data_IF_449812058317
#
_entry.id   IF_449812058317
#
_cell.length_a   1.000
_cell.length_b   1.000
_cell.length_c   1.000
_cell.angle_alpha   90.00
_cell.angle_beta   90.00
_cell.angle_gamma   90.00
#
_symmetry.space_group_name_H-M   'P 1'
#
loop_
_entity.id
_entity.type
_entity.pdbx_description
1 polymer ?
#
# COMPACT_ATOMS: atom_id res chain seq x y z
N UNK A 1 -33.13 35.41 8.04
CA UNK A 1 -32.97 34.06 8.54
C UNK A 1 -32.03 33.51 7.77
N UNK A 2 -31.50 33.50 8.19
CA UNK A 2 -29.91 32.30 7.80
C UNK A 2 -30.28 31.38 7.64
N UNK A 3 -29.49 30.07 6.81
CA UNK A 3 -30.13 28.74 6.52
C UNK A 3 -28.45 28.53 6.85
N UNK A 4 -28.50 27.95 8.31
CA UNK A 4 -27.36 27.02 8.24
C UNK A 4 -27.66 25.67 7.74
N UNK A 5 -26.49 25.06 6.67
CA UNK A 5 -26.18 23.41 6.38
C UNK A 5 -26.56 23.02 7.31
N UNK A 6 -27.04 21.75 7.29
CA UNK A 6 -27.49 21.05 7.87
C UNK A 6 -25.97 20.03 7.95
N UNK A 7 -25.30 20.12 8.61
CA UNK A 7 -24.03 18.81 8.58
C UNK A 7 -23.97 17.95 9.54
N UNK A 8 -25.19 17.41 9.35
CA UNK A 8 -25.42 16.25 10.21
C UNK A 8 -25.48 14.93 10.12
N UNK A 9 -24.94 14.74 8.65
CA UNK A 9 -25.37 13.27 7.69
C UNK A 9 -24.51 12.08 8.39
N UNK A 10 -24.97 11.57 9.53
CA UNK A 10 -24.25 10.31 9.99
C UNK A 10 -23.48 9.58 8.64
N UNK A 11 -22.48 9.70 8.05
CA UNK A 11 -21.66 8.79 7.14
C UNK A 11 -21.24 7.47 7.43
N UNK A 12 -22.01 6.01 6.26
CA UNK A 12 -22.31 5.00 7.13
C UNK A 12 -20.93 4.65 6.81
N UNK A 13 -20.02 4.23 8.53
CA UNK A 13 -18.62 3.52 8.36
C UNK A 13 -18.77 2.17 7.19
N UNK A 14 -17.64 2.98 6.32
CA UNK A 14 -17.33 2.10 5.34
C UNK A 14 -18.23 1.66 3.75
N UNK A 15 -18.92 3.20 3.85
CA UNK A 15 -19.61 3.38 2.45
C UNK A 15 -18.21 4.11 1.65
N UNK A 16 -18.27 3.40 0.20
CA UNK A 16 -17.85 4.40 -1.08
C UNK A 16 -18.24 5.51 -1.28
N UNK A 17 -17.88 6.70 -1.11
CA UNK A 17 -18.28 8.11 -1.26
C UNK A 17 -17.22 8.55 -2.37
N UNK A 18 -18.92 8.41 -3.34
CA UNK A 18 -19.76 9.21 -4.53
C UNK A 18 -19.70 11.31 -4.72
N UNK A 19 -18.80 11.35 -5.21
CA UNK A 19 -19.51 12.53 -6.13
C UNK A 19 -19.92 12.05 -7.68
N UNK A 20 -21.14 13.08 -8.11
CA UNK A 20 -21.79 12.96 -9.27
C UNK A 20 -21.34 14.39 -10.36
N UNK A 21 -20.81 14.68 -11.31
CA UNK A 21 -21.09 15.66 -12.24
C UNK A 21 -21.42 15.23 -13.30
N UNK A 22 -22.25 16.33 -14.04
CA UNK A 22 -22.83 15.81 -15.32
C UNK A 22 -23.53 17.15 -15.47
N UNK A 23 -24.15 17.95 -16.67
CA UNK A 23 -24.60 19.08 -17.13
C UNK A 23 -26.14 18.63 -16.93
N UNK A 24 -26.38 17.29 -17.12
CA UNK A 24 -27.70 17.04 -17.60
C UNK A 24 -28.29 16.63 -16.59
N UNK A 25 -29.55 17.54 -15.43
CA UNK A 25 -30.33 17.37 -14.07
C UNK A 25 -30.82 15.69 -14.18
N UNK A 26 -31.24 15.53 -15.83
CA UNK A 26 -32.28 13.76 -15.68
C UNK A 26 -31.08 12.70 -15.65
N UNK A 27 -29.89 12.99 -15.98
CA UNK A 27 -28.43 11.82 -15.65
C UNK A 27 -28.03 11.90 -14.78
N UNK A 28 -28.23 12.74 -14.04
CA UNK A 28 -27.71 13.12 -12.36
C UNK A 28 -28.85 12.46 -11.60
N UNK A 29 -30.02 13.09 -11.61
CA UNK A 29 -31.12 12.17 -10.79
C UNK A 29 -31.45 10.55 -11.33
N UNK A 30 -30.96 10.11 -12.34
CA UNK A 30 -30.33 8.92 -13.18
C UNK A 30 -29.85 8.22 -12.26
N UNK A 31 -28.24 8.49 -11.93
CA UNK A 31 -27.56 8.18 -11.63
C UNK A 31 -27.44 7.93 -9.92
N UNK A 32 -28.30 8.87 -9.15
CA UNK A 32 -28.39 8.83 -8.12
C UNK A 32 -29.98 7.64 -7.97
N UNK A 33 -30.77 7.46 -8.70
CA UNK A 33 -31.26 6.52 -8.28
C UNK A 33 -30.84 5.19 -8.43
N UNK A 34 -29.98 4.84 -9.56
CA UNK A 34 -29.33 3.66 -9.57
C UNK A 34 -28.23 3.06 -8.36
N UNK A 35 -27.63 4.25 -7.73
CA UNK A 35 -26.15 4.07 -6.92
C UNK A 35 -26.99 3.93 -5.18
N UNK A 36 -28.77 4.65 -5.39
CA UNK A 36 -28.87 4.54 -4.12
C UNK A 36 -29.90 3.33 -3.30
N UNK A 37 -29.54 2.13 -4.48
CA UNK A 37 -30.21 0.95 -4.82
C UNK A 37 -29.20 0.30 -3.98
N UNK A 38 -27.68 0.61 -3.89
CA UNK A 38 -26.61 -0.43 -3.09
C UNK A 38 -26.22 0.42 -1.81
N UNK A 39 -26.13 -0.31 -0.36
CA UNK A 39 -26.12 -0.04 0.43
C UNK A 39 -24.54 0.24 0.89
N UNK A 40 -23.57 -0.08 -0.13
CA UNK A 40 -22.12 0.40 0.30
C UNK A 40 -21.99 1.41 -0.32
N UNK A 41 -22.22 1.96 -1.23
CA UNK A 41 -22.08 3.72 -1.67
C UNK A 41 -23.01 4.55 -1.78
N UNK A 42 -22.36 5.86 -1.39
CA UNK A 42 -22.96 6.87 -0.79
C UNK A 42 -22.65 8.54 -1.67
N UNK A 43 -24.03 9.18 -2.30
CA UNK A 43 -23.13 9.88 -2.94
C UNK A 43 -23.49 11.11 -1.89
N UNK A 44 -22.02 11.84 -1.67
CA UNK A 44 -21.84 13.02 -1.02
C UNK A 44 -21.96 14.43 -1.71
N UNK A 45 -22.18 14.73 -2.86
CA UNK A 45 -22.26 15.76 -3.53
C UNK A 45 -22.33 15.88 -5.27
N UNK A 46 -22.87 16.51 -6.06
CA UNK A 46 -23.19 17.02 -7.09
C UNK A 46 -23.17 18.43 -7.84
N UNK A 47 -22.22 18.61 -8.99
CA UNK A 47 -21.87 19.29 -9.75
C UNK A 47 -22.84 19.65 -11.35
N UNK A 48 -22.65 20.88 -11.76
CA UNK A 48 -22.83 20.37 -13.20
C UNK A 48 -22.06 21.31 -14.52
N UNK A 49 -21.21 21.52 -13.35
CA UNK A 49 -19.60 22.26 -14.33
C UNK A 49 -18.50 21.47 -13.98
N UNK A 50 -17.39 21.87 -14.81
CA UNK A 50 -16.42 22.07 -14.80
C UNK A 50 -15.56 22.85 -12.46
N UNK A 51 -15.94 23.74 -12.42
CA UNK A 51 -15.22 24.53 -11.52
C UNK A 51 -16.18 23.86 -10.07
N UNK A 52 -17.79 23.66 -10.22
CA UNK A 52 -18.50 22.83 -8.92
C UNK A 52 -18.14 21.45 -9.19
N UNK A 53 -17.43 20.81 -10.02
CA UNK A 53 -16.65 19.63 -9.80
C UNK A 53 -15.51 19.41 -8.98
N UNK A 54 -14.41 20.50 -9.52
CA UNK A 54 -12.89 20.83 -8.95
C UNK A 54 -13.91 21.30 -7.36
N UNK A 55 -13.90 22.24 -7.37
CA UNK A 55 -14.18 22.39 -5.39
C UNK A 55 -15.39 21.53 -4.59
N UNK A 56 -15.81 21.03 -5.58
CA UNK A 56 -16.76 19.88 -4.65
C UNK A 56 -16.06 18.92 -4.04
N UNK A 57 -15.30 18.10 -4.86
CA UNK A 57 -14.01 17.00 -4.69
C UNK A 57 -13.15 17.58 -4.02
N UNK A 58 -12.68 19.13 -3.71
CA UNK A 58 -11.19 19.22 -2.77
C UNK A 58 -12.64 19.85 -1.45
N UNK A 59 -13.81 19.86 -1.27
CA UNK A 59 -14.19 19.98 -0.25
C UNK A 59 -14.76 18.36 0.58
N UNK A 60 -15.22 17.95 -0.10
CA UNK A 60 -15.69 16.52 0.18
C UNK A 60 -14.80 15.22 0.10
N UNK A 61 -13.71 15.49 -0.37
CA UNK A 61 -12.74 14.03 -0.63
C UNK A 61 -13.49 12.98 -0.91
N UNK A 62 -14.23 13.15 -1.83
CA UNK A 62 -14.95 11.27 -2.31
C UNK A 62 -13.61 10.50 -2.89
N UNK A 63 -14.35 8.87 -2.71
CA UNK A 63 -13.62 8.24 -2.79
C UNK A 63 -13.69 8.30 -4.46
N UNK A 64 -14.56 8.22 -4.97
CA UNK A 64 -14.94 8.32 -6.57
C UNK A 64 -15.68 9.56 -6.89
N UNK A 65 -15.23 9.94 -8.18
CA UNK A 65 -15.91 10.76 -8.83
C UNK A 65 -16.33 9.86 -10.12
N UNK A 66 -18.09 10.70 -10.06
CA UNK A 66 -18.33 10.22 -11.74
C UNK A 66 -18.60 11.31 -12.16
N UNK A 67 -18.16 11.59 -13.68
CA UNK A 67 -18.05 12.93 -14.65
C UNK A 67 -18.64 12.58 -15.53
N UNK A 68 -19.11 13.14 -16.23
CA UNK A 68 -19.71 13.78 -17.93
C UNK A 68 -18.20 14.04 -17.94
N UNK A 69 -18.20 13.79 -19.53
CA UNK A 69 -16.87 14.12 -20.15
C UNK A 69 -17.11 16.12 -20.62
N UNK A 70 -17.85 16.31 -21.47
CA UNK A 70 -18.48 17.50 -22.02
C UNK A 70 -19.55 18.52 -20.72
N UNK A 71 -19.00 19.19 -20.00
CA UNK A 71 -19.94 20.27 -19.63
C UNK A 71 -19.37 21.87 -19.91
N UNK A 72 -19.95 22.77 -19.11
CA UNK A 72 -19.92 24.07 -19.31
C UNK A 72 -18.29 24.68 -18.55
N UNK A 73 -17.54 24.75 -19.41
CA UNK A 73 -18.22 25.95 -19.89
C UNK A 73 -18.14 25.79 -21.91
N UNK A 74 -17.39 25.03 -22.29
CA UNK A 74 -17.44 24.83 -23.67
C UNK A 74 -17.72 23.55 -24.18
N UNK A 75 -18.13 22.64 -23.16
CA UNK A 75 -18.61 21.38 -23.71
C UNK A 75 -17.81 20.27 -24.46
N UNK A 76 -16.40 20.34 -23.86
CA UNK A 76 -15.17 19.76 -24.77
C UNK A 76 -15.17 18.82 -24.34
N UNK A 77 -13.90 19.09 -23.15
CA UNK A 77 -13.76 17.81 -22.24
C UNK A 77 -13.26 18.35 -20.64
N UNK A 78 -13.96 19.38 -20.71
CA UNK A 78 -14.02 19.87 -19.21
C UNK A 78 -13.99 18.66 -18.12
N UNK A 79 -14.73 17.39 -18.37
CA UNK A 79 -14.84 16.56 -17.04
C UNK A 79 -13.73 15.98 -16.85
N UNK A 80 -13.23 15.54 -18.21
CA UNK A 80 -11.63 14.80 -18.02
C UNK A 80 -10.46 15.60 -17.29
N UNK A 81 -10.53 16.96 -17.71
CA UNK A 81 -9.50 18.07 -17.26
C UNK A 81 -9.75 17.99 -16.03
N UNK A 82 -10.89 18.77 -15.28
CA UNK A 82 -11.17 18.68 -13.82
C UNK A 82 -10.96 17.09 -13.59
N UNK A 83 -10.90 16.34 -13.39
CA UNK A 83 -10.49 15.09 -13.10
C UNK A 83 -9.58 14.46 -12.96
N UNK A 84 -8.53 14.87 -13.77
CA UNK A 84 -7.10 14.77 -13.77
C UNK A 84 -6.59 15.91 -12.95
N UNK A 85 -7.14 17.10 -12.53
CA UNK A 85 -6.53 17.92 -11.72
C UNK A 85 -6.95 17.00 -10.49
N UNK A 86 -8.29 16.92 -10.15
CA UNK A 86 -8.76 15.99 -9.08
C UNK A 86 -7.54 14.87 -8.40
N UNK A 87 -7.32 14.27 -9.35
CA UNK A 87 -6.59 13.05 -9.86
C UNK A 87 -4.62 13.88 -8.97
N UNK A 88 -4.33 14.46 -9.25
CA UNK A 88 -2.85 15.05 -9.31
C UNK A 88 -3.29 15.48 -8.06
N UNK A 89 -4.39 16.40 -7.13
CA UNK A 89 -4.54 16.95 -5.99
C UNK A 89 -4.90 15.68 -4.81
N UNK A 90 -5.77 14.93 -5.39
CA UNK A 90 -5.94 13.40 -4.47
C UNK A 90 -5.56 12.34 -5.23
N UNK A 91 -5.08 11.43 -5.46
CA UNK A 91 -3.90 10.40 -6.11
C UNK A 91 -4.99 9.18 -5.75
N UNK A 92 -5.97 9.26 -4.41
CA UNK A 92 -6.40 8.15 -4.17
C UNK A 92 -8.13 7.91 -4.62
N UNK A 93 -8.80 9.24 -5.15
CA UNK A 93 -9.83 9.53 -6.18
C UNK A 93 -9.90 8.57 -7.25
N UNK A 94 -11.07 7.73 -7.48
CA UNK A 94 -11.06 6.67 -9.14
C UNK A 94 -11.96 7.83 -9.45
N UNK A 95 -11.86 7.69 -10.89
CA UNK A 95 -12.61 7.95 -11.72
C UNK A 95 -12.92 7.20 -12.89
N UNK A 96 -14.52 7.67 -12.91
CA UNK A 96 -15.78 6.99 -13.66
C UNK A 96 -16.05 8.19 -14.58
N UNK A 97 -15.41 8.15 -15.82
CA UNK A 97 -15.92 8.82 -16.88
C UNK A 97 -17.62 8.20 -17.69
N UNK A 98 -18.59 8.84 -17.82
CA UNK A 98 -19.69 8.86 -18.36
C UNK A 98 -19.53 9.64 -19.51
N UNK A 99 -19.72 8.73 -20.78
CA UNK A 99 -19.68 9.65 -22.34
C UNK A 99 -21.51 9.00 -22.99
N UNK A 100 -21.02 9.62 -24.23
CA UNK A 100 -22.90 9.36 -24.84
C UNK A 100 -21.92 8.90 -26.18
N UNK A 101 -20.43 8.75 -26.36
CA UNK A 101 -19.70 8.29 -27.71
C UNK A 101 -18.46 7.25 -27.42
N UNK A 102 -18.63 6.46 -28.29
CA UNK A 102 -17.67 5.16 -27.87
C UNK A 102 -15.96 5.85 -28.69
N UNK A 103 -15.94 7.31 -28.81
CA UNK A 103 -14.50 7.53 -29.61
C UNK A 103 -13.15 7.36 -28.51
N UNK A 104 -12.35 6.77 -29.15
CA UNK A 104 -11.62 6.24 -28.45
C UNK A 104 -10.72 7.09 -27.61
N UNK A 105 -10.40 8.48 -28.47
CA UNK A 105 -9.37 9.62 -28.14
C UNK A 105 -9.63 10.07 -26.45
N UNK A 106 -10.62 10.13 -26.35
CA UNK A 106 -11.62 10.21 -24.50
C UNK A 106 -10.94 9.24 -23.92
N UNK A 107 -10.74 8.39 -24.10
CA UNK A 107 -10.47 7.29 -23.55
C UNK A 107 -9.28 7.27 -22.88
N UNK A 108 -8.48 7.12 -24.55
CA UNK A 108 -6.27 7.46 -24.24
C UNK A 108 -6.49 8.64 -23.49
N UNK A 109 -7.59 10.02 -23.67
CA UNK A 109 -6.79 10.97 -23.26
C UNK A 109 -6.92 10.80 -21.39
N UNK A 110 -7.97 10.34 -21.22
CA UNK A 110 -7.57 9.69 -19.80
C UNK A 110 -6.81 9.13 -19.24
N UNK A 111 -6.59 7.65 -20.02
CA UNK A 111 -5.61 6.58 -19.68
C UNK A 111 -4.37 6.74 -19.70
N UNK A 112 -4.00 8.20 -20.36
CA UNK A 112 -2.40 8.75 -20.89
C UNK A 112 -1.61 9.11 -20.06
N UNK A 113 -2.01 8.87 -18.63
CA UNK A 113 -1.31 9.26 -17.23
C UNK A 113 -1.47 7.95 -15.87
N UNK A 114 -1.99 6.23 -17.01
CA UNK A 114 -2.29 5.28 -16.09
C UNK A 114 -3.62 4.75 -16.11
N UNK A 115 -3.96 4.06 -16.55
CA UNK A 115 -4.97 3.04 -16.39
C UNK A 115 -5.59 2.85 -15.12
N UNK A 116 -5.21 2.90 -14.10
CA UNK A 116 -5.30 2.33 -12.78
C UNK A 116 -6.75 3.81 -11.92
N UNK A 117 -7.57 2.50 -11.84
CA UNK A 117 -8.85 3.98 -10.83
C UNK A 117 -9.25 4.58 -12.02
N UNK A 118 -8.81 4.57 -12.91
CA UNK A 118 -9.65 5.12 -14.19
C UNK A 118 -11.37 4.06 -14.71
N UNK A 119 -12.20 4.57 -15.07
CA UNK A 119 -13.37 3.90 -16.27
C UNK A 119 -14.05 4.75 -16.45
N UNK A 120 -13.82 4.20 -18.03
CA UNK A 120 -14.76 4.64 -19.05
C UNK A 120 -16.34 3.85 -19.37
N UNK A 121 -17.45 4.61 -19.16
CA UNK A 121 -18.54 3.61 -19.58
C UNK A 121 -19.29 4.98 -20.59
N UNK A 122 -19.83 3.98 -21.45
CA UNK A 122 -21.19 4.46 -22.47
C UNK A 122 -22.43 5.26 -21.29
N UNK A 123 -22.89 6.01 -21.20
CA UNK A 123 -24.43 6.25 -21.13
C UNK A 123 -25.27 5.75 -21.33
N UNK A 124 -25.72 5.06 -22.12
CA UNK A 124 -26.31 4.47 -23.02
C UNK A 124 -26.66 2.72 -22.24
N UNK A 125 -25.65 2.58 -21.55
CA UNK A 125 -25.22 1.21 -20.89
C UNK A 125 -25.24 1.12 -19.18
N UNK A 126 -25.35 2.25 -19.01
CA UNK A 126 -25.00 1.90 -17.55
C UNK A 126 -26.20 1.51 -16.62
N UNK A 127 -27.46 1.55 -17.30
CA UNK A 127 -28.44 0.87 -16.71
C UNK A 127 -28.28 -0.64 -16.89
N UNK A 128 -27.82 -1.23 -17.74
CA UNK A 128 -27.50 -2.64 -17.48
C UNK A 128 -26.73 -3.13 -17.04
N UNK A 129 -27.29 -4.12 -15.83
CA UNK A 129 -26.73 -5.19 -15.31
C UNK A 129 -25.40 -4.75 -14.39
N UNK A 130 -26.00 -3.41 -13.65
CA UNK A 130 -25.29 -2.44 -11.98
C UNK A 130 -24.11 -2.27 -12.68
N UNK A 131 -23.20 -1.87 -14.30
CA UNK A 131 -22.08 -1.48 -14.53
C UNK A 131 -21.33 -0.32 -13.82
N UNK A 132 -22.43 0.76 -13.64
CA UNK A 132 -22.02 1.73 -12.94
C UNK A 132 -21.70 1.61 -11.10
N UNK A 133 -22.45 0.60 -10.87
CA UNK A 133 -21.81 0.36 -9.62
C UNK A 133 -20.78 -0.56 -9.52
N UNK A 134 -20.76 -1.52 -9.74
CA UNK A 134 -19.42 -2.25 -10.49
C UNK A 134 -18.23 -1.20 -11.00
N UNK A 135 -18.19 -0.27 -11.55
CA UNK A 135 -17.14 -0.18 -12.60
C UNK A 135 -16.51 1.34 -11.05
N UNK A 136 -17.44 1.82 -9.64
CA UNK A 136 -17.02 2.29 -8.91
C UNK A 136 -16.43 2.10 -7.84
N UNK A 137 -16.67 0.43 -7.76
CA UNK A 137 -16.07 -0.40 -6.55
C UNK A 137 -14.44 -0.62 -7.26
N UNK A 138 -14.27 -1.08 -8.58
CA UNK A 138 -13.40 -1.41 -9.22
C UNK A 138 -12.61 -0.33 -9.69
N UNK A 139 -12.79 1.11 -9.53
CA UNK A 139 -11.83 2.22 -9.56
C UNK A 139 -11.63 2.67 -7.87
N UNK A 140 -12.56 2.72 -6.95
CA UNK A 140 -12.25 2.78 -5.65
C UNK A 140 -10.95 1.70 -5.23
N UNK A 141 -11.09 0.61 -5.55
CA UNK A 141 -9.94 -0.30 -5.22
C UNK A 141 -8.96 -0.34 -6.11
N UNK A 142 -8.66 0.75 -7.15
CA UNK A 142 -7.32 0.80 -7.84
C UNK A 142 -7.40 0.09 -8.95
N UNK A 143 -8.93 -0.57 -9.16
CA UNK A 143 -8.68 -1.23 -10.68
C UNK A 143 -8.58 -0.31 -11.69
N UNK A 144 -9.37 -1.00 -13.37
CA UNK A 144 -10.07 0.01 -14.23
C UNK A 144 -10.64 -0.48 -14.88
N UNK A 145 -11.37 -0.09 -15.77
CA UNK A 145 -13.29 -0.60 -16.19
C UNK A 145 -13.03 -0.29 -17.42
N UNK A 146 -13.13 -0.24 -18.70
CA UNK A 146 -13.39 0.46 -19.98
C UNK A 146 -14.42 -0.74 -20.78
N UNK A 147 -15.44 0.16 -21.27
CA UNK A 147 -16.65 -0.34 -21.71
C UNK A 147 -16.00 -1.32 -23.25
N UNK A 148 -17.08 -2.42 -23.46
CA UNK A 148 -16.52 -3.09 -24.22
C UNK A 148 -16.30 -2.93 -25.91
N UNK A 149 -16.99 -1.32 -25.73
CA UNK A 149 -17.13 -0.88 -27.28
C UNK A 149 -16.26 -0.03 -27.41
N UNK A 150 -15.61 0.49 -26.19
CA UNK A 150 -14.04 1.96 -26.39
C UNK A 150 -13.35 0.34 -26.36
N UNK A 151 -13.13 -0.75 -26.00
CA UNK A 151 -11.93 -1.66 -25.89
C UNK A 151 -12.11 -2.22 -27.46
N UNK A 152 -13.49 -2.32 -28.01
CA UNK A 152 -13.21 -2.71 -29.73
C UNK A 152 -12.88 -2.05 -30.65
N UNK A 153 -13.17 -0.49 -30.15
CA UNK A 153 -13.19 0.51 -31.16
C UNK A 153 -11.29 0.72 -30.90
N UNK A 154 -11.19 0.43 -29.90
CA UNK A 154 -9.06 0.29 -29.62
C UNK A 154 -8.51 -0.61 -31.04
N UNK A 155 -8.88 -1.46 -30.78
CA UNK A 155 -8.31 -3.02 -31.13
C UNK A 155 -8.83 -3.30 -32.35
N UNK A 156 -10.34 -2.84 -33.12
CA UNK A 156 -10.43 -3.17 -34.30
C UNK A 156 -9.42 -3.02 -35.10
N UNK A 157 -8.93 -1.41 -35.25
CA UNK A 157 -8.24 -1.47 -36.58
C UNK A 157 -6.97 -1.96 -36.70
N UNK A 158 -6.13 -2.57 -35.15
CA UNK A 158 -5.04 -3.33 -35.37
C UNK A 158 -5.31 -4.57 -35.60
N UNK A 159 -6.30 -5.32 -35.55
CA UNK A 159 -6.96 -6.62 -35.89
C UNK A 159 -7.22 -6.88 -37.24
N UNK A 160 -7.65 -5.93 -38.07
CA UNK A 160 -7.71 -6.14 -39.46
C UNK A 160 -5.96 -6.16 -40.24
N UNK A 161 -5.35 -6.20 -39.63
CA UNK A 161 -4.11 -6.24 -39.85
C UNK A 161 -3.38 -7.62 -40.22
N UNK A 162 -4.40 -8.50 -39.48
CA UNK A 162 -4.08 -10.22 -40.08
C UNK A 162 -2.98 -10.25 -38.95
N UNK A 163 -2.92 -11.75 -38.58
CA UNK A 163 -1.85 -12.49 -37.84
C UNK A 163 -1.81 -12.98 -36.41
N UNK A 164 -2.73 -12.00 -35.93
CA UNK A 164 -3.24 -12.52 -34.39
C UNK A 164 -3.65 -14.00 -34.08
N UNK A 165 -2.49 -14.63 -33.25
CA UNK A 165 -3.59 -16.19 -32.85
C UNK A 165 -4.77 -15.26 -31.39
N UNK A 166 -5.31 -16.30 -31.13
CA UNK A 166 -5.75 -16.31 -30.54
C UNK A 166 -5.66 -15.71 -28.73
N UNK A 167 -4.36 -16.45 -28.84
CA UNK A 167 -3.47 -15.66 -27.40
C UNK A 167 -2.57 -14.34 -27.54
N UNK A 168 -2.75 -13.98 -28.49
CA UNK A 168 -2.30 -12.46 -28.31
C UNK A 168 -3.38 -11.40 -28.78
N UNK A 169 -4.54 -12.32 -29.37
CA UNK A 169 -5.66 -11.36 -29.61
C UNK A 169 -6.13 -10.98 -27.82
N UNK A 170 -6.53 -11.79 -27.56
CA UNK A 170 -6.82 -12.21 -25.71
C UNK A 170 -5.94 -11.32 -25.18
N UNK A 171 -4.41 -11.30 -24.95
CA UNK A 171 -3.56 -10.19 -24.66
C UNK A 171 -3.55 -8.96 -24.89
N UNK A 172 -3.85 -8.56 -26.37
CA UNK A 172 -4.31 -7.22 -26.76
C UNK A 172 -5.49 -6.66 -26.19
N UNK A 173 -6.55 -7.43 -26.02
CA UNK A 173 -7.66 -7.28 -25.76
C UNK A 173 -7.12 -6.66 -23.77
N UNK A 174 -6.37 -7.45 -23.47
CA UNK A 174 -6.34 -7.29 -21.56
C UNK A 174 -5.04 -5.82 -21.04
N UNK A 175 -4.30 -5.78 -23.15
CA UNK A 175 -3.71 -3.84 -22.51
C UNK A 175 -4.44 -3.09 -22.73
N UNK A 176 -6.05 -2.99 -24.19
CA UNK A 176 -6.48 -2.04 -24.04
C UNK A 176 -7.17 -1.62 -22.94
N UNK A 177 -7.73 -2.48 -22.52
CA UNK A 177 -8.59 -2.74 -21.23
C UNK A 177 -8.00 -1.91 -20.09
N UNK A 178 -6.67 -1.67 -20.50
CA UNK A 178 -5.59 -1.31 -19.27
C UNK A 178 -5.57 -1.41 -17.86
N UNK A 179 -5.80 -3.09 -18.45
CA UNK A 179 -5.40 -4.02 -17.10
C UNK A 179 -3.91 -4.10 -16.47
N UNK A 180 -3.57 -4.34 -15.37
CA UNK A 180 -2.01 -4.23 -14.44
C UNK A 180 -1.61 -5.25 -15.23
N UNK A 181 -0.36 -5.66 -15.83
CA UNK A 181 0.61 -6.37 -16.11
C UNK A 181 0.61 -7.91 -15.12
N UNK A 182 0.33 -7.09 -13.70
CA UNK A 182 0.56 -8.95 -13.04
C UNK A 182 -1.13 -9.48 -12.69
N UNK A 183 -2.46 -8.45 -12.95
CA UNK A 183 -3.10 -9.25 -13.53
C UNK A 183 -3.39 -9.89 -14.82
N UNK A 184 -2.90 -9.31 -15.34
CA UNK A 184 -2.58 -10.42 -16.38
C UNK A 184 -1.42 -11.23 -17.04
N UNK A 185 -0.63 -11.69 -16.04
CA UNK A 185 0.02 -12.52 -15.60
C UNK A 185 -0.35 -13.04 -15.15
N UNK A 186 -1.50 -13.32 -14.09
CA UNK A 186 -2.28 -14.10 -13.54
C UNK A 186 -3.54 -15.02 -14.23
N UNK A 187 -3.97 -13.77 -15.11
CA UNK A 187 -4.88 -14.35 -15.92
C UNK A 187 -4.16 -15.69 -17.22
N UNK A 188 -3.27 -15.07 -17.56
CA UNK A 188 -2.00 -15.58 -18.28
C UNK A 188 -1.66 -16.96 -17.90
N UNK A 189 -1.64 -17.30 -16.28
CA UNK A 189 -0.58 -18.20 -15.83
C UNK A 189 0.97 -18.20 -15.99
N UNK A 190 1.50 -16.77 -16.51
CA UNK A 190 2.35 -16.74 -16.68
C UNK A 190 3.30 -15.37 -15.67
N UNK A 191 4.61 -14.78 -15.47
CA UNK A 191 5.15 -14.08 -14.96
C UNK A 191 4.97 -12.68 -15.20
N UNK A 192 5.24 -11.59 -15.01
CA UNK A 192 4.96 -9.99 -15.31
C UNK A 192 5.77 -9.81 -16.13
N UNK A 193 7.12 -10.27 -16.20
CA UNK A 193 8.36 -9.98 -17.05
C UNK A 193 7.61 -11.03 -18.53
N UNK A 194 7.18 -11.97 -17.82
CA UNK A 194 6.96 -12.76 -19.55
C UNK A 194 6.17 -12.23 -20.53
N UNK A 195 5.24 -11.49 -19.64
CA UNK A 195 3.61 -10.62 -20.05
C UNK A 195 4.44 -9.45 -20.81
N UNK A 196 5.21 -8.60 -20.25
CA UNK A 196 5.86 -7.83 -21.00
C UNK A 196 6.59 -7.70 -22.12
N UNK A 197 7.44 -8.71 -22.29
CA UNK A 197 8.03 -9.13 -22.70
C UNK A 197 7.31 -9.76 -23.95
N UNK A 198 6.36 -10.41 -24.00
CA UNK A 198 5.23 -10.78 -25.42
C UNK A 198 4.35 -9.71 -25.49
N UNK A 199 4.01 -8.54 -24.93
CA UNK A 199 3.55 -7.22 -25.22
C UNK A 199 4.42 -6.80 -25.71
N UNK A 200 5.92 -6.73 -25.79
CA UNK A 200 6.82 -6.02 -26.77
C UNK A 200 6.90 -6.43 -28.06
N UNK A 201 7.01 -7.55 -28.00
CA UNK A 201 7.17 -8.56 -29.29
C UNK A 201 5.88 -8.50 -30.31
N UNK A 202 4.82 -8.77 -29.73
CA UNK A 202 3.52 -7.78 -30.16
C UNK A 202 3.02 -7.24 -30.71
N UNK A 203 3.53 -5.81 -30.10
CA UNK A 203 3.71 -4.57 -31.14
C UNK A 203 4.55 -4.36 -31.73
N UNK A 204 5.42 -5.20 -31.91
CA UNK A 204 7.13 -5.20 -33.40
C UNK A 204 6.44 -5.79 -34.12
N UNK A 205 6.00 -7.00 -33.83
CA UNK A 205 5.22 -7.90 -35.05
C UNK A 205 3.86 -7.07 -35.75
N UNK A 206 3.07 -6.11 -35.08
CA UNK A 206 1.91 -5.81 -35.39
C UNK A 206 2.89 -4.42 -36.09
N UNK A 207 3.48 -3.65 -35.55
CA UNK A 207 4.52 -2.33 -36.32
C UNK A 207 4.85 -3.03 -37.86
N UNK A 208 5.43 -4.34 -38.34
CA UNK A 208 6.15 -4.78 -39.46
C UNK A 208 4.73 -4.80 -40.58
N UNK A 209 3.64 -4.82 -40.45
CA UNK A 209 2.14 -5.02 -40.57
C UNK A 209 1.27 -3.81 -41.20
N UNK A 210 2.01 -2.49 -40.22
CA UNK A 210 0.74 -1.63 -40.13
C UNK A 210 0.91 -1.04 -42.03
N UNK A 211 -0.03 -0.32 -42.09
CA UNK A 211 -0.96 0.47 -42.81
C UNK A 211 -0.85 1.92 -42.59
N UNK A 212 -1.24 3.00 -43.10
CA UNK A 212 -1.25 4.08 -42.48
C UNK A 212 -1.85 4.81 -41.98
N UNK A 213 -3.47 3.90 -42.33
CA UNK A 213 -4.63 3.64 -41.23
C UNK A 213 -4.39 3.32 -39.91
N UNK A 214 -3.60 2.15 -40.18
CA UNK A 214 -3.40 1.41 -38.32
C UNK A 214 -2.19 2.02 -37.18
N UNK A 215 -1.57 2.21 -37.98
CA UNK A 215 -0.14 2.94 -37.37
C UNK A 215 -0.97 3.77 -36.00
N UNK A 216 -1.82 4.96 -36.11
CA UNK A 216 -2.16 5.69 -34.95
C UNK A 216 -3.14 4.39 -33.95
N UNK A 217 -3.39 3.45 -34.73
CA UNK A 217 -4.24 2.61 -33.37
C UNK A 217 -2.91 1.97 -32.57
N UNK A 218 -2.21 1.57 -33.17
CA UNK A 218 -1.29 0.61 -32.69
C UNK A 218 0.37 1.67 -31.47
N UNK A 219 0.08 3.24 -31.88
CA UNK A 219 0.55 3.88 -31.39
C UNK A 219 -0.30 4.14 -29.70
N UNK A 220 -1.58 4.77 -30.01
CA UNK A 220 -2.31 4.17 -29.11
C UNK A 220 -2.49 3.25 -28.14
N UNK A 221 -2.08 1.72 -28.81
CA UNK A 221 -2.10 0.61 -27.14
C UNK A 221 -0.45 0.95 -26.90
N UNK A 222 0.48 1.29 -28.04
CA UNK A 222 2.05 1.37 -26.61
C UNK A 222 2.08 2.46 -25.46
N UNK A 223 1.08 3.95 -26.33
CA UNK A 223 0.87 4.67 -24.73
C UNK A 223 0.18 4.20 -23.69
N UNK A 224 -1.01 3.50 -24.09
CA UNK A 224 -1.55 2.50 -22.80
C UNK A 224 -0.61 1.83 -21.75
N UNK A 225 0.19 1.08 -22.86
CA UNK A 225 0.85 0.15 -22.40
C UNK A 225 1.62 0.51 -21.59
N UNK A 226 2.76 1.54 -22.10
CA UNK A 226 4.12 2.45 -21.31
C UNK A 226 3.26 2.88 -19.99
N UNK A 227 2.01 3.86 -20.15
CA UNK A 227 1.41 4.01 -18.62
C UNK A 227 0.91 3.07 -17.47
N UNK A 228 0.42 2.12 -18.09
CA UNK A 228 0.32 0.58 -16.93
C UNK A 228 1.45 0.37 -16.09
N UNK A 229 2.94 0.16 -17.41
CA UNK A 229 4.68 -0.31 -16.88
C UNK A 229 4.81 0.70 -15.97
N UNK A 230 5.08 1.77 -16.42
CA UNK A 230 5.31 3.34 -15.48
C UNK A 230 4.74 3.31 -14.17
N UNK A 231 3.45 3.20 -13.96
CA UNK A 231 2.49 3.39 -12.67
C UNK A 231 2.84 2.43 -12.18
N UNK A 232 2.92 0.66 -12.02
CA UNK A 232 3.62 0.04 -11.41
C UNK A 232 4.95 -0.18 -10.61
N UNK A 233 5.62 0.41 -11.73
CA UNK A 233 7.04 0.71 -11.34
C UNK A 233 7.23 2.04 -10.19
N UNK A 234 6.32 2.91 -10.37
CA UNK A 234 6.22 4.13 -9.33
C UNK A 234 5.42 3.02 -8.40
N UNK A 235 4.68 2.25 -8.48
CA UNK A 235 3.77 2.08 -7.22
C UNK A 235 4.82 1.20 -5.99
N UNK A 236 5.30 0.10 -6.82
CA UNK A 236 5.96 -0.75 -6.73
C UNK A 236 7.41 -0.13 -5.58
N UNK A 237 8.11 1.19 -6.56
CA UNK A 237 8.96 2.33 -5.48
C UNK A 237 8.59 2.57 -4.54
N UNK A 238 7.15 3.33 -4.24
CA UNK A 238 6.56 4.04 -3.57
C UNK A 238 6.14 2.71 -2.36
N UNK A 239 6.23 1.57 -2.77
CA UNK A 239 5.95 0.48 -1.58
C UNK A 239 7.26 -0.16 -1.18
N UNK A 240 8.25 0.54 -2.03
CA UNK A 240 9.49 -0.20 -0.93
C UNK A 240 10.15 0.94 -0.14
N UNK A 241 9.60 2.23 -0.17
CA UNK A 241 10.00 4.04 0.27
C UNK A 241 8.85 3.78 1.70
N UNK A 242 7.69 3.25 1.91
CA UNK A 242 7.17 3.01 2.90
C UNK A 242 6.73 1.72 3.62
N UNK A 243 6.61 1.83 4.90
CA UNK A 243 6.18 0.58 5.29
C UNK A 243 5.38 -0.19 4.81
N UNK A 244 4.95 -2.02 5.15
CA UNK A 244 4.46 -2.48 4.81
C UNK A 244 3.02 -2.38 5.13
N UNK A 245 1.61 -2.16 3.61
CA UNK A 245 0.32 -2.31 4.66
C UNK A 245 0.23 -0.59 4.37
N UNK A 246 1.19 0.18 4.85
CA UNK A 246 0.85 1.80 4.24
C UNK A 246 0.44 1.91 3.04
N UNK A 247 1.19 1.98 2.29
CA UNK A 247 1.03 2.03 0.79
C UNK A 247 -0.42 1.58 0.21
N UNK A 248 -0.74 0.49 0.80
CA UNK A 248 -2.38 0.26 0.27
C UNK A 248 -3.41 1.17 1.03
N UNK A 249 -2.93 1.48 1.97
CA UNK A 249 -3.93 2.42 2.56
C UNK A 249 -4.04 3.79 2.34
N UNK A 250 -2.66 4.31 2.01
CA UNK A 250 -2.40 5.85 1.49
C UNK A 250 -3.51 5.29 -0.11
N UNK A 251 -3.36 4.02 -1.02
CA UNK A 251 -3.87 4.27 -2.00
C UNK A 251 -5.56 3.97 -1.51
N UNK A 252 -6.51 3.48 -0.44
CA UNK A 252 -7.65 2.61 -0.58
C UNK A 252 -8.36 4.38 0.16
N UNK A 253 -7.44 4.79 0.86
CA UNK A 253 -8.43 6.32 2.13
C UNK A 253 -7.59 7.11 1.35
N UNK A 254 -6.58 7.54 0.58
CA UNK A 254 -6.08 9.10 0.47
C UNK A 254 -5.31 9.22 1.72
N UNK A 255 -4.01 10.06 1.60
CA UNK A 255 -3.06 10.21 2.54
C UNK A 255 -3.32 11.64 2.68
N UNK A 256 -4.17 12.48 3.22
CA UNK A 256 -3.67 13.89 4.21
C UNK A 256 -2.12 14.47 5.07
N UNK A 257 -1.55 15.01 4.50
CA UNK A 257 -0.98 15.43 5.83
C UNK A 257 -1.66 15.70 6.72
N UNK A 258 -1.34 15.11 7.94
CA UNK A 258 -1.69 15.36 9.19
C UNK A 258 -2.84 14.76 9.74
N UNK A 259 -3.35 13.36 8.95
CA UNK A 259 -4.26 12.19 9.17
C UNK A 259 -3.84 11.62 10.49
N UNK A 260 -4.06 11.82 11.66
CA UNK A 260 -3.69 11.42 13.01
C UNK A 260 -4.72 9.92 13.88
N UNK A 261 -4.12 8.71 13.32
CA UNK A 261 -4.96 7.91 14.65
C UNK A 261 -4.71 7.31 15.81
N UNK A 262 -5.37 7.24 16.72
CA UNK A 262 -5.00 6.20 18.01
C UNK A 262 -5.36 5.10 17.34
N UNK A 263 -4.40 4.42 18.38
CA UNK A 263 -4.27 2.99 17.84
C UNK A 263 -3.52 2.48 19.55
N UNK A 264 -3.92 1.68 19.96
CA UNK A 264 -3.33 0.80 21.03
C UNK A 264 -2.09 -0.70 20.17
N UNK A 265 -1.02 -0.02 20.18
CA UNK A 265 0.05 -1.04 19.58
C UNK A 265 1.18 -1.33 20.33
N UNK A 266 1.80 -2.65 19.91
CA UNK A 266 3.12 -3.10 20.66
C UNK A 266 4.41 -2.59 20.22
N UNK A 267 5.66 -1.87 20.29
CA UNK A 267 6.08 -1.57 19.61
C UNK A 267 7.52 -2.78 19.65
N UNK A 268 8.09 -2.77 18.99
CA UNK A 268 9.69 -3.60 18.98
C UNK A 268 10.93 -2.78 18.72
N UNK A 269 11.97 -2.57 19.42
CA UNK A 269 13.02 -2.31 19.24
C UNK A 269 13.60 -3.09 19.47
N UNK A 270 15.23 -3.69 18.10
CA UNK A 270 16.13 -4.32 18.39
C UNK A 270 17.09 -3.51 18.12
N UNK A 271 18.47 -3.79 18.65
CA UNK A 271 19.76 -3.01 18.80
C UNK A 271 21.15 -4.13 18.93
N UNK A 272 22.15 -3.60 18.26
CA UNK A 272 23.19 -4.45 18.38
C UNK A 272 24.55 -4.13 19.38
N UNK A 273 24.34 -5.05 20.41
CA UNK A 273 25.20 -4.73 21.10
C UNK A 273 26.61 -4.50 20.98
N UNK A 274 27.40 -3.68 21.50
CA UNK A 274 28.45 -3.27 21.02
C UNK A 274 29.03 -3.00 19.41
N UNK A 275 27.70 -2.73 18.91
CA UNK A 275 28.06 -1.87 17.87
C UNK A 275 28.83 -0.93 17.55
N UNK A 276 28.86 -0.24 18.06
CA UNK A 276 29.94 1.30 18.28
C UNK A 276 31.61 0.55 17.99
N UNK A 277 32.18 -0.65 19.01
CA UNK A 277 33.16 -1.15 18.97
C UNK A 277 33.45 -2.28 17.67
N UNK A 278 32.56 -2.62 17.18
CA UNK A 278 32.23 -4.05 16.19
C UNK A 278 32.91 -2.48 14.63
N UNK A 279 31.93 -1.46 14.78
CA UNK A 279 31.60 -0.41 13.01
C UNK A 279 33.55 0.52 14.13
N UNK A 280 33.94 0.24 14.79
CA UNK A 280 35.87 0.72 15.10
C UNK A 280 36.27 -0.37 13.99
N UNK A 281 36.24 -1.29 14.03
CA UNK A 281 37.45 -2.24 14.18
C UNK A 281 37.51 -3.26 12.93
N UNK A 282 36.20 -3.12 12.18
CA UNK A 282 35.03 -4.14 10.76
C UNK A 282 35.49 -2.89 9.48
N UNK A 283 35.88 -3.25 8.26
CA UNK A 283 36.06 -2.62 7.35
C UNK A 283 34.36 -2.77 6.76
N UNK A 284 34.74 -1.12 6.13
CA UNK A 284 33.05 0.10 6.30
C UNK A 284 32.22 -1.00 4.91
N UNK A 285 33.40 -1.40 4.66
CA UNK A 285 31.95 -2.32 2.83
C UNK A 285 32.07 -3.63 3.43
N UNK A 286 32.21 -4.48 4.68
CA UNK A 286 31.90 -5.52 5.09
C UNK A 286 30.58 -5.20 6.20
N UNK A 287 30.96 -4.43 7.16
CA UNK A 287 30.05 -3.89 8.12
C UNK A 287 28.89 -3.42 7.10
N UNK A 288 28.99 -2.33 5.66
CA UNK A 288 27.81 -2.47 4.96
C UNK A 288 26.67 -3.60 4.74
N UNK A 289 27.50 -4.66 4.34
CA UNK A 289 26.98 -5.93 3.81
C UNK A 289 26.55 -6.75 4.82
N UNK A 290 27.11 -6.81 6.12
CA UNK A 290 26.48 -7.55 7.37
C UNK A 290 25.35 -6.60 7.45
N UNK A 291 25.02 -5.56 7.75
CA UNK A 291 24.18 -5.06 8.29
C UNK A 291 22.96 -5.27 7.07
N UNK A 292 23.49 -5.05 5.74
CA UNK A 292 22.18 -5.53 4.82
C UNK A 292 21.47 -6.69 5.15
N UNK A 293 22.68 -7.85 5.22
CA UNK A 293 21.92 -9.22 5.75
C UNK A 293 21.29 -9.02 6.66
N UNK A 294 21.53 -8.29 7.98
CA UNK A 294 21.11 -8.46 9.12
C UNK A 294 19.24 -7.51 9.04
N UNK A 295 19.37 -6.53 8.57
CA UNK A 295 18.15 -6.17 8.38
C UNK A 295 17.09 -6.55 7.58
N UNK A 296 18.05 -7.83 6.52
CA UNK A 296 16.86 -8.64 5.62
C UNK A 296 16.11 -9.39 6.31
N UNK A 297 16.87 -9.98 6.88
CA UNK A 297 16.16 -11.22 8.44
C UNK A 297 15.41 -10.75 9.63
N UNK A 298 15.71 -9.21 9.96
CA UNK A 298 15.17 -8.68 10.85
C UNK A 298 13.48 -8.82 10.49
N UNK A 299 13.82 -8.23 9.17
CA UNK A 299 12.64 -7.39 7.90
C UNK A 299 11.59 -8.86 7.84
N UNK A 300 12.29 -10.13 7.47
CA UNK A 300 11.39 -11.62 7.27
C UNK A 300 10.73 -11.49 8.35
N UNK A 301 11.30 -11.53 9.73
CA UNK A 301 11.22 -12.26 10.72
C UNK A 301 10.25 -11.23 11.34
N UNK A 302 9.95 -9.94 11.01
CA UNK A 302 9.20 -9.28 11.77
C UNK A 302 7.69 -9.09 10.73
N UNK A 303 7.88 -9.00 9.27
CA UNK A 303 7.03 -9.45 8.18
C UNK A 303 6.13 -10.60 8.60
N UNK A 304 6.83 -11.72 8.41
CA UNK A 304 6.11 -12.73 8.85
C UNK A 304 5.01 -12.97 10.05
N UNK A 305 5.17 -12.37 11.46
CA UNK A 305 4.91 -12.29 11.68
C UNK A 305 3.83 -11.02 12.31
N UNK A 306 3.48 -10.63 10.83
CA UNK A 306 2.56 -9.33 10.79
C UNK A 306 2.98 -7.90 11.40
N UNK A 307 4.13 -7.73 11.65
CA UNK A 307 4.40 -7.00 11.76
C UNK A 307 4.74 -5.58 10.79
N UNK A 308 4.94 -4.38 11.46
CA UNK A 308 5.21 -2.97 9.98
C UNK A 308 6.68 -2.51 10.46
N UNK A 309 7.58 -2.91 9.90
CA UNK A 309 8.83 -2.59 10.10
C UNK A 309 8.65 -0.44 9.70
N UNK A 310 9.03 0.08 10.79
CA UNK A 310 8.84 1.37 10.64
C UNK A 310 10.06 2.25 10.39
N UNK A 311 11.06 2.13 10.98
CA UNK A 311 12.47 2.72 10.53
C UNK A 311 13.45 2.10 10.68
N UNK A 312 14.49 2.56 10.09
CA UNK A 312 16.04 1.81 10.74
C UNK A 312 16.84 2.89 11.07
N UNK A 313 17.22 3.07 12.50
CA UNK A 313 18.01 3.68 13.17
C UNK A 313 19.73 3.50 13.55
N UNK A 314 20.34 3.68 12.58
CA UNK A 314 21.47 2.94 13.17
C UNK A 314 21.75 1.41 12.42
N UNK A 315 22.13 1.21 13.52
CA UNK A 315 22.28 -0.61 13.69
C UNK A 315 20.76 -0.92 14.12
N UNK A 316 19.64 -0.47 14.89
CA UNK A 316 18.54 -0.27 15.48
C UNK A 316 17.52 -0.41 14.56
N UNK A 317 16.57 -1.54 14.87
CA UNK A 317 15.36 -1.60 13.77
C UNK A 317 14.38 -1.59 15.43
N UNK A 318 13.32 -0.64 14.41
CA UNK A 318 11.58 -0.13 14.82
C UNK A 318 10.62 -0.40 14.21
N UNK A 319 9.81 -1.66 14.92
CA UNK A 319 8.42 -2.17 14.18
C UNK A 319 7.55 -2.26 15.38
N UNK A 320 6.44 -2.11 14.26
CA UNK A 320 4.90 -1.90 15.06
C UNK A 320 4.12 -3.57 15.12
N UNK A 321 3.52 -3.54 15.62
CA UNK A 321 2.11 -4.35 15.54
C UNK A 321 0.79 -4.24 15.84
N UNK A 322 0.26 -4.11 15.16
CA UNK A 322 -1.30 -3.20 15.54
C UNK A 322 -1.72 -2.17 15.10
N UNK A 323 -0.53 -1.59 13.71
CA UNK A 323 -0.64 -0.72 12.83
C UNK A 323 0.38 -0.63 11.86
N UNK A 324 -0.29 -0.17 10.39
CA UNK A 324 -1.65 0.28 10.34
C UNK A 324 -2.92 -0.05 10.28
N UNK A 325 -3.09 -1.49 10.46
CA UNK A 325 -3.88 -2.35 10.68
C UNK A 325 -4.54 -2.58 11.84
N UNK A 326 -5.40 -2.35 12.98
CA UNK A 326 -5.56 -2.96 14.48
C UNK A 326 -5.68 -4.90 14.63
N UNK A 327 -4.81 -5.02 15.28
CA UNK A 327 -4.74 -6.68 15.87
C UNK A 327 -5.07 -6.82 17.09
N UNK A 328 -5.88 -7.37 17.48
CA UNK A 328 -6.56 -7.50 19.22
C UNK A 328 -5.18 -8.38 19.56
N UNK A 329 -4.06 -9.42 18.61
CA UNK A 329 -3.01 -10.39 19.73
C UNK A 329 -1.31 -9.59 18.84
N UNK A 330 -1.58 -8.09 19.05
CA UNK A 330 -0.25 -7.18 18.44
C UNK A 330 0.67 -7.79 19.44
N UNK A 331 0.45 -7.79 20.81
CA UNK A 331 1.32 -8.46 22.01
C UNK A 331 1.93 -9.80 21.59
N UNK A 332 1.44 -10.63 21.28
CA UNK A 332 1.62 -12.18 21.56
C UNK A 332 2.48 -11.92 20.00
N UNK A 333 2.17 -11.32 18.50
CA UNK A 333 2.91 -11.09 17.31
C UNK A 333 4.12 -10.83 17.74
N UNK A 334 4.35 -9.58 18.26
CA UNK A 334 5.46 -8.87 18.63
C UNK A 334 6.47 -10.12 19.27
N UNK A 335 5.79 -10.81 20.27
CA UNK A 335 6.76 -11.79 20.85
C UNK A 335 7.51 -13.10 19.89
N UNK A 336 6.67 -13.13 19.10
CA UNK A 336 6.78 -14.09 18.05
C UNK A 336 8.26 -13.86 17.32
N UNK A 337 7.42 -12.51 16.44
CA UNK A 337 8.63 -11.97 15.92
C UNK A 337 9.89 -11.80 16.57
N UNK A 338 10.13 -11.28 17.98
CA UNK A 338 11.34 -11.32 18.45
C UNK A 338 11.47 -12.56 18.50
N UNK A 339 11.28 -13.47 19.09
CA UNK A 339 12.42 -14.41 19.11
C UNK A 339 12.87 -15.32 17.66
N UNK A 340 11.84 -15.26 16.51
CA UNK A 340 12.18 -15.49 14.94
C UNK A 340 13.34 -14.40 14.88
N UNK A 341 13.35 -13.21 15.26
CA UNK A 341 14.79 -12.62 14.84
C UNK A 341 15.86 -13.16 15.57
N UNK A 342 15.61 -13.46 16.88
CA UNK A 342 16.77 -14.05 17.56
C UNK A 342 17.50 -15.36 16.88
N UNK A 343 16.59 -16.34 16.77
CA UNK A 343 16.71 -17.07 15.60
C UNK A 343 17.69 -17.30 14.76
N UNK A 344 16.99 -16.46 13.68
CA UNK A 344 17.37 -15.73 12.24
C UNK A 344 19.30 -15.22 12.35
N UNK A 345 19.37 -14.07 13.48
CA UNK A 345 20.26 -13.82 14.02
C UNK A 345 21.20 -14.54 14.63
N UNK A 346 20.53 -15.97 14.90
CA UNK A 346 22.18 -16.64 15.46
C UNK A 346 22.87 -17.64 14.41
N UNK A 347 21.90 -17.99 13.27
CA UNK A 347 21.65 -18.42 12.01
C UNK A 347 23.09 -17.76 11.38
N UNK A 348 22.23 -16.71 11.22
CA UNK A 348 23.52 -15.47 10.29
C UNK A 348 25.26 -15.52 10.58
N UNK A 349 24.79 -15.40 12.52
CA UNK A 349 26.29 -15.11 13.04
C UNK A 349 27.18 -16.64 13.03
N UNK A 350 26.41 -17.43 13.05
CA UNK A 350 27.36 -18.98 13.07
C UNK A 350 28.03 -19.09 11.80
N UNK A 351 27.15 -18.60 10.65
CA UNK A 351 28.33 -18.28 8.73
C UNK A 351 29.53 -17.12 9.43
N UNK A 352 28.50 -15.85 10.13
CA UNK A 352 29.87 -15.15 9.74
C UNK A 352 31.23 -15.29 10.35
N UNK A 353 30.62 -16.46 12.23
CA UNK A 353 32.16 -16.64 12.82
C UNK A 353 32.90 -17.60 11.93
N UNK A 354 32.56 -18.33 11.26
CA UNK A 354 32.82 -19.55 10.10
C UNK A 354 33.83 -18.40 9.01
N UNK A 355 33.48 -17.43 8.52
CA UNK A 355 34.01 -16.39 7.73
C UNK A 355 34.50 -15.29 7.90
N UNK A 356 35.01 -15.55 9.58
CA UNK A 356 36.06 -14.67 10.35
C UNK A 356 35.71 -13.65 10.39
N UNK A 357 34.15 -13.10 10.37
CA UNK A 357 33.27 -11.82 10.53
C UNK A 357 32.79 -11.79 12.34
N UNK A 358 32.66 -10.15 12.93
CA UNK A 358 32.53 -10.14 13.82
C UNK A 358 30.98 -10.83 14.08
N UNK A 359 30.11 -11.43 14.74
CA UNK A 359 29.08 -11.58 14.88
C UNK A 359 28.01 -10.38 15.79
N UNK A 360 27.04 -10.39 15.48
CA UNK A 360 26.00 -9.43 15.85
C UNK A 360 24.94 -9.56 16.84
N UNK A 361 25.82 -9.35 18.47
CA UNK A 361 24.64 -9.99 19.22
C UNK A 361 23.80 -8.90 19.64
N UNK A 362 22.31 -9.24 20.00
CA UNK A 362 20.79 -8.57 19.55
C UNK A 362 20.21 -8.81 20.50
N UNK A 363 19.70 -7.40 21.19
CA UNK A 363 19.26 -6.98 22.21
C UNK A 363 17.55 -6.84 21.81
N UNK A 364 16.18 -7.16 22.32
CA UNK A 364 14.91 -6.83 21.66
C UNK A 364 14.15 -6.31 23.32
N UNK A 365 13.62 -5.15 22.46
CA UNK A 365 12.53 -4.36 23.26
C UNK A 365 10.99 -4.62 23.05
N UNK A 366 10.23 -4.93 23.93
CA UNK A 366 8.43 -4.54 23.37
C UNK A 366 8.09 -4.11 24.96
N UNK A 367 7.20 -2.77 24.04
CA UNK A 367 6.11 -1.97 24.66
C UNK A 367 4.88 -1.74 24.23
N UNK A 368 3.82 -1.90 24.96
CA UNK A 368 2.63 -1.89 24.45
C UNK A 368 1.77 -0.52 24.97
N UNK A 369 1.31 0.04 24.13
CA UNK A 369 0.42 1.15 24.58
C UNK A 369 -0.36 1.70 23.81
N UNK A 370 -0.69 3.64 24.07
CA UNK A 370 -1.37 4.28 22.91
C UNK A 370 -0.45 4.96 22.58
N UNK A 371 -0.48 5.25 20.67
CA UNK A 371 0.39 5.75 20.28
C UNK A 371 -0.92 6.68 18.85
N UNK A 372 -0.32 7.53 18.70
CA UNK A 372 -0.65 8.20 17.32
C UNK A 372 -0.16 7.93 15.92
N UNK A 373 -0.40 7.03 15.10
CA UNK A 373 0.26 6.71 13.90
C UNK A 373 -0.56 7.98 13.47
N UNK A 374 0.54 8.98 12.60
CA UNK A 374 0.50 9.58 11.48
C UNK A 374 1.10 9.61 10.24
N UNK A 375 0.96 10.53 9.22
CA UNK A 375 1.75 10.78 8.16
C UNK A 375 2.48 12.35 8.93
N UNK A 376 3.52 11.99 8.94
CA UNK A 376 4.59 13.24 9.68
C UNK A 376 5.56 13.84 8.20
N UNK A 377 5.60 15.03 8.43
CA UNK A 377 6.86 15.52 7.13
C UNK A 377 6.09 16.80 6.47
N UNK A 378 7.10 17.33 5.32
CA UNK A 378 6.57 18.49 4.58
C UNK A 378 5.91 17.83 3.34
N UNK A 379 5.55 18.89 2.46
CA UNK A 379 4.72 18.59 1.08
C UNK A 379 6.02 17.49 0.31
N UNK A 380 7.32 17.55 0.48
CA UNK A 380 8.53 17.19 -0.13
C UNK A 380 9.14 15.66 0.35
N UNK A 381 8.57 15.57 1.52
CA UNK A 381 8.72 14.15 2.10
C UNK A 381 7.66 13.73 3.43
N UNK A 382 7.46 12.97 3.42
CA UNK A 382 6.20 12.51 4.19
C UNK A 382 6.72 10.80 5.18
N UNK A 383 6.52 10.64 5.93
CA UNK A 383 7.10 9.42 6.89
C UNK A 383 6.01 9.04 7.22
N UNK A 384 5.71 7.72 7.21
CA UNK A 384 4.66 7.11 7.78
C UNK A 384 4.93 6.40 9.31
N UNK A 385 4.81 7.27 10.38
CA UNK A 385 5.28 6.99 11.99
C UNK A 385 4.25 6.52 13.21
N UNK A 386 4.73 6.17 14.05
CA UNK A 386 3.71 6.32 15.39
C UNK A 386 4.75 7.81 16.35
N UNK A 387 3.87 8.05 17.30
CA UNK A 387 4.31 9.07 17.98
C UNK A 387 3.25 8.75 19.33
N UNK A 388 4.20 8.57 20.86
CA UNK A 388 3.62 8.32 22.17
C UNK A 388 4.84 7.61 23.02
N UNK A 389 4.20 7.64 24.13
CA UNK A 389 5.19 7.10 25.53
C UNK A 389 5.38 5.74 25.03
N UNK A 390 4.92 4.56 24.66
CA UNK A 390 5.09 3.11 24.32
C UNK A 390 6.68 3.07 23.45
N UNK A 391 6.80 4.32 22.65
CA UNK A 391 7.78 4.56 21.78
C UNK A 391 9.42 4.65 22.27
N UNK A 392 9.05 5.58 23.18
CA UNK A 392 10.02 6.27 24.50
C UNK A 392 10.66 5.00 24.99
N UNK A 393 9.28 4.32 25.74
CA UNK A 393 9.66 3.26 26.82
C UNK A 393 10.35 2.20 26.04
N UNK A 394 9.67 1.84 24.92
CA UNK A 394 10.59 0.39 24.06
C UNK A 394 12.18 1.18 23.94
N UNK A 395 12.32 2.07 23.50
CA UNK A 395 13.95 2.41 23.84
C UNK A 395 14.56 2.31 24.54
N UNK A 396 13.74 2.39 25.77
CA UNK A 396 14.65 2.37 27.15
C UNK A 396 14.51 0.80 27.51
N UNK A 397 13.31 -0.18 27.26
CA UNK A 397 13.82 -1.41 27.65
C UNK A 397 14.61 -1.99 26.70
N UNK A 398 14.80 -1.91 25.41
CA UNK A 398 15.78 -3.07 24.75
C UNK A 398 17.05 -2.35 25.02
N UNK A 399 17.27 -1.32 25.89
CA UNK A 399 18.67 -1.01 26.59
C UNK A 399 18.96 -1.96 27.84
N UNK A 400 18.10 -2.79 28.37
CA UNK A 400 17.93 -3.62 29.14
C UNK A 400 18.10 -5.33 29.01
N UNK A 401 18.37 -4.82 27.90
CA UNK A 401 18.30 -6.65 27.02
C UNK A 401 19.65 -6.78 27.12
N UNK A 402 20.40 -7.83 27.30
CA UNK A 402 21.89 -8.23 26.89
C UNK A 402 21.14 -9.40 24.97
N UNK A 403 22.24 -9.87 24.44
CA UNK A 403 22.08 -11.07 24.12
C UNK A 403 21.61 -11.82 24.45
N UNK A 404 20.25 -12.29 23.22
CA UNK A 404 19.56 -13.25 23.37
C UNK A 404 18.41 -13.20 24.48
N UNK A 405 18.15 -11.52 24.59
CA UNK A 405 17.29 -11.32 25.47
C UNK A 405 15.95 -10.74 25.29
N UNK A 406 14.75 -10.60 25.55
CA UNK A 406 13.55 -9.34 25.43
C UNK A 406 13.41 -9.55 26.81
N UNK A 407 13.19 -7.79 26.34
CA UNK A 407 12.98 -7.24 28.05
C UNK A 407 11.25 -6.67 27.67
N UNK A 408 10.54 -6.97 28.07
CA UNK A 408 8.85 -6.68 27.89
C UNK A 408 8.56 -5.54 29.07
N UNK A 409 7.61 -4.44 28.23
CA UNK A 409 6.93 -3.84 29.42
C UNK A 409 5.59 -4.19 30.10
N UNK A 410 5.33 -3.70 31.18
CA UNK A 410 4.07 -4.11 31.84
C UNK A 410 2.70 -4.71 31.38
N UNK A 411 2.40 -4.08 30.21
CA UNK A 411 1.10 -3.78 29.49
C UNK A 411 1.30 -4.78 28.68
N UNK A 412 2.48 -5.10 27.92
CA UNK A 412 2.63 -5.94 26.80
C UNK A 412 2.80 -7.37 27.28
N UNK A 413 3.76 -7.40 29.13
CA UNK A 413 2.92 -8.31 29.54
C UNK A 413 2.02 -8.99 30.02
N UNK A 414 0.72 -8.06 30.43
CA UNK A 414 -0.40 -8.12 30.51
C UNK A 414 -1.04 -8.71 29.71
N UNK A 415 -0.84 -8.15 28.16
CA UNK A 415 -1.39 -8.66 27.25
C UNK A 415 -1.45 -10.00 26.48
N UNK A 416 -0.26 -10.52 26.86
CA UNK A 416 0.67 -11.61 26.40
C UNK A 416 -0.69 -12.68 26.71
N UNK A 417 -1.23 -13.69 26.00
CA UNK A 417 -2.32 -14.61 25.60
C UNK A 417 -1.74 -15.94 26.72
N UNK A 418 -0.13 -16.07 26.39
CA UNK A 418 0.35 -17.30 27.06
C UNK A 418 1.59 -16.37 27.72
N UNK A 419 1.97 -16.29 28.90
CA UNK A 419 3.12 -15.81 29.40
C UNK A 419 4.15 -17.15 29.69
N UNK A 420 5.07 -16.42 28.67
CA UNK A 420 6.56 -17.40 29.01
C UNK A 420 7.03 -17.24 30.12
N UNK A 421 8.47 -18.44 31.20
CA UNK A 421 9.43 -17.88 31.67
C UNK A 421 9.73 -16.61 31.62
N UNK A 422 10.10 -15.67 32.84
CA UNK A 422 10.28 -14.97 32.65
C UNK A 422 10.93 -14.00 34.39
N UNK A 423 12.21 -13.21 34.11
CA UNK A 423 12.77 -12.98 35.37
C UNK A 423 11.79 -11.53 35.35
N UNK A 424 11.72 -10.96 36.55
CA UNK A 424 11.12 -9.81 36.72
C UNK A 424 12.14 -9.14 37.37
N UNK A 425 12.90 -7.98 36.82
CA UNK A 425 13.67 -6.85 36.86
C UNK A 425 13.07 -5.86 37.91
N UNK A 426 11.65 -6.03 38.71
CA UNK A 426 11.78 -5.12 39.69
C UNK A 426 11.79 -3.60 39.47
N UNK A 427 11.12 -2.65 39.82
CA UNK A 427 10.83 -1.07 39.87
C UNK A 427 11.65 -0.29 39.28
N UNK A 428 12.19 0.49 37.80
CA UNK A 428 12.90 0.88 37.51
C UNK A 428 12.52 2.05 36.66
N UNK A 429 13.00 3.42 37.70
CA UNK A 429 12.48 4.67 36.75
C UNK A 429 13.07 4.65 35.59
N UNK A 430 12.86 5.27 34.68
CA UNK A 430 13.31 5.06 33.02
C UNK A 430 13.13 6.67 32.75
N UNK A 431 14.30 7.10 32.51
CA UNK A 431 14.48 8.74 32.15
C UNK A 431 13.33 8.87 31.08
N UNK A 432 12.26 10.55 31.94
CA UNK A 432 11.34 11.11 31.38
C UNK A 432 9.92 10.75 31.62
N UNK A 433 9.94 9.72 32.38
CA UNK A 433 8.77 9.28 33.11
C UNK A 433 8.75 9.29 35.09
N UNK A 434 7.85 9.59 35.19
CA UNK A 434 7.84 9.99 36.89
C UNK A 434 7.18 8.54 37.42
N UNK A 435 6.94 7.77 36.79
CA UNK A 435 6.31 6.55 37.70
C UNK A 435 6.68 5.52 37.30
N UNK A 436 7.90 4.26 38.41
CA UNK A 436 8.82 3.26 37.71
C UNK A 436 7.64 2.49 37.04
N UNK A 437 8.43 1.74 35.88
CA UNK A 437 8.14 0.47 35.42
C UNK A 437 8.58 -0.34 35.81
N UNK A 438 8.00 -2.01 36.13
CA UNK A 438 8.20 -3.34 36.03
C UNK A 438 8.62 -4.15 34.94
N UNK A 439 9.72 -3.48 34.18
CA UNK A 439 10.16 -4.78 32.78
C UNK A 439 10.34 -6.13 33.71
N UNK A 440 9.94 -7.19 32.56
CA UNK A 440 10.17 -8.19 32.42
C UNK A 440 11.30 -8.91 31.60
N UNK A 441 12.04 -9.74 31.95
CA UNK A 441 13.06 -10.17 30.87
C UNK A 441 12.69 -11.52 30.79
N UNK A 442 12.67 -11.94 29.31
CA UNK A 442 12.40 -13.32 28.75
C UNK A 442 13.68 -13.88 28.08
N UNK A 443 14.23 -15.08 28.13
CA UNK A 443 15.17 -15.48 28.02
C UNK A 443 14.95 -16.18 26.08
N UNK A 444 15.52 -15.68 25.47
CA UNK A 444 15.34 -16.38 23.80
C UNK A 444 15.64 -18.48 23.64
N UNK A 445 14.40 -18.83 23.24
CA UNK A 445 14.30 -20.47 23.18
C UNK A 445 15.51 -21.16 23.09
N UNK A 446 16.64 -20.35 22.35
CA UNK A 446 17.97 -21.30 21.56
C UNK A 446 19.00 -21.17 22.68
N UNK A 447 18.83 -21.23 23.77
CA UNK A 447 20.37 -21.24 24.77
C UNK A 447 19.87 -22.88 25.48
N UNK A 448 18.72 -23.50 25.96
CA UNK A 448 18.77 -24.66 26.27
C UNK A 448 19.13 -25.88 25.51
N UNK A 449 18.90 -25.43 23.67
CA UNK A 449 18.71 -26.37 22.98
C UNK A 449 20.51 -27.16 23.14
N UNK A 450 21.29 -26.51 22.98
CA UNK A 450 22.75 -26.52 22.78
C UNK A 450 23.54 -27.53 24.12
N UNK A 451 23.14 -26.94 25.09
CA UNK A 451 23.67 -27.70 26.18
C UNK A 451 23.23 -29.02 26.86
N UNK A 452 22.23 -29.34 26.10
CA UNK A 452 21.94 -31.06 26.44
C UNK A 452 22.33 -31.96 25.26
N UNK A 453 22.60 -31.47 24.02
CA UNK A 453 22.95 -33.02 23.05
C UNK A 453 24.58 -32.45 24.01
N UNK A 454 25.58 -31.87 24.13
CA UNK A 454 26.98 -31.80 24.74
C UNK A 454 26.93 -32.24 25.91
N UNK A 455 26.08 -32.53 27.00
CA UNK A 455 26.13 -33.47 27.69
C UNK A 455 25.61 -34.92 27.82
N UNK A 456 25.38 -35.15 26.77
CA UNK A 456 24.89 -36.52 26.53
C UNK A 456 26.29 -37.46 25.65
N UNK A 457 26.83 -36.09 24.72
CA UNK A 457 28.20 -36.97 24.11
C UNK A 457 29.40 -37.41 24.99
N UNK A 458 29.38 -36.73 26.33
CA UNK A 458 30.06 -36.42 27.42
C UNK A 458 30.47 -37.51 28.18
N UNK A 459 29.22 -38.67 28.18
CA UNK A 459 28.91 -39.52 28.54
C UNK A 459 28.76 -40.94 28.07
N UNK A 460 28.87 -41.04 26.69
CA UNK A 460 29.30 -42.26 26.40
C UNK A 460 30.81 -42.93 26.12
#
# INVERSE_FOLDING_TARGET
>A
SHHEPDLGKNLRMGAITVFVADDSVFIREGVKAMLSRQSDLEIVGEAEDHDGLVAGAEALAPNVVVSDIRMPPNFHREGIEACKLIRKRHPGTGIVILSQYDDPDYAIALLSEGAAGYAYLLKDRIAEGDQLARAIREVASGGSMLDPAVVSALISPVRRTGGLDVEDDALLEMVAEGKPIKAIAAATKSTPAAVEARVESLFVRLAEGVSIGTAGALDRLKRIHAAIVSREEQGESLSRLLPTGVAERIRARGANAGDTEQLTVTVLMSDIRGYSTISEHTDPSSLAQQLNTHRAEMNNAILAAGGTVMQYVGDAVMAVFGAPEPSSDHADRALVAAHAMHAAQTVVNARWITEGLEPFPLGIGLSTGDVAAAMLGSAERFEYTVVGDAVNLCQRLQQFAADGEIVVSDLTWEQLTVKPEAEDLGPHLVKGRSTPVRPRKIASVNQNATVSVASQEAAS
#
